data_IF_731502073325
#
_entry.id   IF_731502073325
#
_cell.length_a   1.000
_cell.length_b   1.000
_cell.length_c   1.000
_cell.angle_alpha   90.00
_cell.angle_beta   90.00
_cell.angle_gamma   90.00
#
_symmetry.space_group_name_H-M   'P 1'
#
loop_
_entity.id
_entity.type
_entity.pdbx_description
1 polymer ?
#
# COMPACT_ATOMS: atom_id res chain seq x y z
N UNK A 1 15.74 -12.16 1.07
CA UNK A 1 15.24 -10.80 0.62
C UNK A 1 13.93 -10.52 0.03
N UNK A 2 13.54 -9.43 0.41
CA UNK A 2 12.20 -9.50 -0.03
C UNK A 2 12.45 -8.23 -0.94
N UNK A 3 11.52 -8.43 -1.99
CA UNK A 3 11.11 -7.71 -3.05
C UNK A 3 9.78 -7.20 -2.92
N UNK A 4 9.85 -5.81 -2.64
CA UNK A 4 8.22 -5.33 -2.22
C UNK A 4 8.02 -4.83 -3.82
N UNK A 5 7.22 -4.73 -3.82
CA UNK A 5 6.25 -4.61 -5.25
C UNK A 5 5.48 -3.18 -5.02
N UNK A 6 4.89 -3.01 -4.19
CA UNK A 6 3.83 -2.08 -3.53
C UNK A 6 3.98 -1.21 -2.60
N UNK A 7 3.82 -0.08 -2.44
CA UNK A 7 3.18 0.32 -1.24
C UNK A 7 1.96 1.12 -1.33
N UNK A 8 1.77 1.06 0.28
CA UNK A 8 0.49 1.96 0.73
C UNK A 8 0.71 2.73 1.30
N UNK A 9 0.30 4.15 1.12
CA UNK A 9 0.62 5.89 2.09
C UNK A 9 -0.98 5.94 2.42
N UNK A 10 -0.19 6.04 3.85
CA UNK A 10 -1.83 6.46 4.81
C UNK A 10 -1.13 7.78 5.89
N UNK A 11 -1.23 9.08 5.17
CA UNK A 11 -1.16 10.16 5.91
C UNK A 11 0.09 10.32 6.65
N UNK A 12 0.82 9.82 5.22
CA UNK A 12 2.88 10.37 5.29
C UNK A 12 3.39 9.18 5.84
N UNK A 13 2.98 8.12 6.24
CA UNK A 13 3.36 6.75 6.90
C UNK A 13 3.27 5.55 5.81
N UNK A 14 4.27 5.14 5.23
CA UNK A 14 4.01 4.27 4.27
C UNK A 14 4.25 2.76 5.15
N UNK A 15 3.84 1.72 3.69
CA UNK A 15 4.04 0.35 3.91
C UNK A 15 4.41 -0.33 2.95
N UNK A 16 4.80 -1.58 2.82
CA UNK A 16 5.62 -2.20 1.70
C UNK A 16 5.24 -3.99 1.76
N UNK A 17 4.76 -3.89 0.68
CA UNK A 17 4.08 -5.42 0.59
C UNK A 17 4.89 -5.98 -0.85
N UNK A 18 4.57 -7.39 -1.02
CA UNK A 18 5.27 -7.78 -2.04
C UNK A 18 4.02 -8.52 -2.34
N UNK A 19 2.59 -8.63 -2.36
CA UNK A 19 2.04 -8.80 -3.25
C UNK A 19 0.93 -7.81 -3.38
N UNK A 20 0.44 -7.15 -4.56
CA UNK A 20 -1.28 -6.76 -4.86
C UNK A 20 -2.25 -6.65 -4.13
N UNK A 21 -2.22 -8.01 -4.02
CA UNK A 21 -3.82 -8.65 -3.15
C UNK A 21 -3.61 -8.06 -1.32
N UNK A 22 -2.69 -8.25 -1.13
CA UNK A 22 -1.90 -8.06 0.38
C UNK A 22 -2.62 -5.81 0.47
N UNK A 23 -1.97 -5.63 -1.01
CA UNK A 23 -1.60 -3.74 -0.89
C UNK A 23 -3.34 -3.36 -0.76
N UNK A 24 -3.97 -3.95 -1.48
CA UNK A 24 -5.12 -3.85 -2.09
C UNK A 24 -6.46 -3.91 -0.54
N UNK A 25 -5.85 -4.87 -0.20
CA UNK A 25 -6.56 -5.20 1.23
C UNK A 25 -6.24 -3.98 1.93
N UNK A 26 -4.88 -3.36 2.55
CA UNK A 26 -5.21 -3.15 2.96
C UNK A 26 -5.41 -1.14 2.51
N UNK A 27 -5.13 -1.40 1.70
CA UNK A 27 -5.59 -0.09 0.63
C UNK A 27 -7.28 0.14 1.25
N UNK A 28 -8.17 -1.09 0.80
CA UNK A 28 -9.37 -0.72 1.36
C UNK A 28 -9.50 -0.74 2.64
N UNK A 29 -8.80 -0.90 3.64
CA UNK A 29 -9.32 -1.17 4.67
C UNK A 29 -9.02 0.13 5.60
N UNK A 30 -7.81 0.69 4.88
CA UNK A 30 -7.68 2.08 5.20
C UNK A 30 -9.08 3.27 4.83
N UNK A 31 -9.16 3.38 3.54
CA UNK A 31 -10.07 3.65 2.71
C UNK A 31 -11.57 3.73 3.92
N UNK A 32 -11.99 2.65 3.77
CA UNK A 32 -13.18 2.15 5.16
C UNK A 32 -13.14 2.74 6.47
N UNK A 33 -12.20 3.02 6.97
CA UNK A 33 -11.87 3.68 8.24
C UNK A 33 -12.33 5.48 7.86
N UNK A 34 -11.85 5.87 7.09
CA UNK A 34 -12.80 7.42 7.16
C UNK A 34 -11.15 7.67 6.65
N UNK A 35 -9.76 7.24 6.05
CA UNK A 35 -8.73 8.33 5.93
C UNK A 35 -8.80 8.01 4.37
N UNK A 36 -8.70 9.30 4.07
CA UNK A 36 -9.19 9.87 2.56
C UNK A 36 -7.61 10.12 1.90
N UNK A 37 -6.36 10.10 2.72
CA UNK A 37 -5.38 10.17 2.24
C UNK A 37 -4.36 8.83 1.75
N UNK A 38 -4.91 8.42 1.68
CA UNK A 38 -4.35 6.87 1.13
C UNK A 38 -4.00 7.09 -0.47
N UNK A 39 -3.01 5.76 -0.65
CA UNK A 39 -2.42 6.32 -2.15
C UNK A 39 -1.91 4.49 -2.12
N UNK A 40 -2.10 3.97 -3.32
CA UNK A 40 -1.42 2.28 -3.49
C UNK A 40 -0.67 2.91 -4.86
N UNK A 41 0.60 2.64 -4.89
CA UNK A 41 1.60 2.83 -5.91
C UNK A 41 2.22 1.25 -5.95
N UNK A 42 2.61 1.37 -7.27
CA UNK A 42 3.74 0.26 -7.74
C UNK A 42 4.93 0.24 -7.55
N UNK A 43 5.78 -0.67 -7.21
CA UNK A 43 7.56 0.33 -7.10
C UNK A 43 7.48 -0.73 -8.30
N UNK A 44 8.26 -0.15 -9.29
CA UNK A 44 8.78 -0.74 -10.18
C UNK A 44 10.16 -1.15 -9.93
N UNK A 45 10.33 -2.97 -9.58
CA UNK A 45 11.23 -3.30 -9.08
C UNK A 45 12.19 -4.33 -10.61
N UNK A 46 12.98 -3.64 -10.83
CA UNK A 46 14.04 -3.72 -11.28
C UNK A 46 15.65 -4.91 -11.19
#
# INVERSE_FOLDING_TARGET
MANYKYVVWVGGCDDYYTSYKKAKQDYDKWIEQGYDDVHLEEIANV
#
